data_IF_836536959371
#
_entry.id   IF_836536959371
#
_cell.length_a   1.000
_cell.length_b   1.000
_cell.length_c   1.000
_cell.angle_alpha   90.00
_cell.angle_beta   90.00
_cell.angle_gamma   90.00
#
_symmetry.space_group_name_H-M   'P 1'
#
loop_
_entity.id
_entity.type
_entity.pdbx_description
1 polymer ?
#
# COMPACT_ATOMS: atom_id res chain seq x y z
N UNK A 1 5.53 -9.88 -30.00
CA UNK A 1 5.36 -8.63 -30.02
C UNK A 1 3.54 -8.87 -30.13
N UNK A 2 2.88 -8.97 -28.75
CA UNK A 2 1.57 -8.79 -28.29
C UNK A 2 1.17 -7.10 -28.16
N UNK A 3 0.25 -7.01 -28.84
CA UNK A 3 -0.20 -5.20 -28.95
C UNK A 3 -1.39 -5.16 -27.83
N UNK A 4 -1.65 -4.87 -26.90
CA UNK A 4 -2.74 -4.96 -26.26
C UNK A 4 -3.57 -3.44 -26.85
N UNK A 5 -4.37 -3.60 -27.27
CA UNK A 5 -5.18 -2.81 -27.59
C UNK A 5 -6.83 -2.76 -26.71
N UNK A 6 -6.44 -1.97 -25.64
CA UNK A 6 -7.89 -1.79 -24.42
C UNK A 6 -7.92 -0.03 -24.51
N UNK A 7 -8.55 0.49 -24.63
CA UNK A 7 -9.06 2.20 -24.48
C UNK A 7 -9.70 2.03 -23.20
N UNK A 8 -9.24 2.86 -22.17
CA UNK A 8 -10.43 2.97 -21.81
C UNK A 8 -9.89 3.08 -19.58
N UNK A 9 -9.30 2.12 -19.01
CA UNK A 9 -8.56 1.98 -17.79
C UNK A 9 -7.10 2.43 -17.92
N UNK A 10 -7.30 3.74 -17.80
CA UNK A 10 -6.33 4.26 -16.79
C UNK A 10 -5.96 3.42 -15.72
N UNK A 11 -5.08 2.37 -15.25
CA UNK A 11 -4.72 1.75 -13.83
C UNK A 11 -4.63 3.00 -12.72
N UNK A 12 -5.11 2.45 -11.86
CA UNK A 12 -4.99 3.36 -10.49
C UNK A 12 -3.42 3.33 -10.36
N UNK A 13 -3.50 4.74 -10.14
CA UNK A 13 -1.95 5.48 -9.68
C UNK A 13 -1.20 4.34 -7.97
N UNK A 14 -2.28 3.88 -7.78
CA UNK A 14 -1.85 3.04 -6.81
C UNK A 14 -1.76 1.32 -6.55
N UNK A 15 -1.23 0.31 -5.88
CA UNK A 15 -1.54 -1.15 -5.52
C UNK A 15 -1.70 -0.90 -4.29
N UNK A 16 -3.34 -1.78 -4.21
CA UNK A 16 -4.21 -2.62 -2.99
C UNK A 16 -3.90 -3.84 -2.88
N UNK A 17 -3.71 -4.26 -1.41
CA UNK A 17 -3.42 -5.31 -1.21
C UNK A 17 -4.37 -5.58 0.16
N UNK A 18 -4.58 -6.88 0.31
CA UNK A 18 -5.94 -7.20 1.42
C UNK A 18 -5.29 -8.73 1.87
N UNK A 19 -5.36 -8.45 3.12
CA UNK A 19 -5.24 -9.25 4.59
C UNK A 19 -6.14 -9.65 5.15
N UNK A 20 -5.98 -10.86 5.46
CA UNK A 20 -7.34 -11.49 6.57
C UNK A 20 -6.82 -11.73 7.69
N UNK A 21 -7.33 -10.81 8.54
CA UNK A 21 -6.78 -10.52 10.18
C UNK A 21 -7.63 -11.83 10.74
N UNK A 22 -8.09 -12.64 10.16
CA UNK A 22 -9.27 -13.81 11.08
C UNK A 22 -8.29 -14.83 12.19
N UNK A 23 -7.07 -14.70 11.35
CA UNK A 23 -5.86 -15.78 12.08
C UNK A 23 -5.42 -14.83 13.32
N UNK A 24 -5.71 -13.46 13.85
CA UNK A 24 -5.55 -13.27 14.89
C UNK A 24 -6.50 -13.73 16.21
N UNK A 25 -6.74 -14.52 17.17
CA UNK A 25 -7.39 -14.53 18.22
C UNK A 25 -8.06 -13.00 18.75
N UNK A 26 -9.23 -13.47 19.14
CA UNK A 26 -10.79 -12.55 20.10
C UNK A 26 -9.60 -12.72 21.39
N UNK A 27 -9.47 -10.63 21.26
CA UNK A 27 -8.82 -10.54 22.85
C UNK A 27 -7.60 -10.15 22.92
N UNK A 28 -6.71 -10.56 21.54
CA UNK A 28 -5.61 -10.03 21.09
C UNK A 28 -5.36 -8.99 20.70
N UNK A 29 -4.74 -7.86 20.85
CA UNK A 29 -4.43 -6.40 20.29
C UNK A 29 -2.96 -6.91 19.33
N UNK A 30 -3.29 -5.80 17.74
CA UNK A 30 -2.18 -6.00 17.47
C UNK A 30 -0.50 -5.35 17.92
N UNK A 31 0.10 -5.29 18.64
CA UNK A 31 1.55 -4.75 18.93
C UNK A 31 2.37 -3.82 18.03
N UNK A 32 2.40 -4.40 17.22
CA UNK A 32 2.81 -3.88 16.11
C UNK A 32 2.93 -4.67 14.43
N UNK A 33 2.91 -4.08 13.40
CA UNK A 33 2.82 -4.21 12.38
C UNK A 33 3.44 -3.95 10.62
N UNK A 34 4.03 -4.50 10.42
CA UNK A 34 5.03 -4.06 9.14
C UNK A 34 4.50 -4.56 7.82
N UNK A 35 4.47 -3.70 6.96
CA UNK A 35 4.79 -4.43 5.81
C UNK A 35 5.39 -3.91 4.78
N UNK A 36 6.10 -5.38 4.23
CA UNK A 36 7.66 -5.10 3.87
C UNK A 36 7.28 -5.77 2.26
N UNK A 37 7.99 -4.83 1.53
CA UNK A 37 8.07 -5.10 -0.16
C UNK A 37 9.47 -5.12 -0.52
N UNK A 38 9.97 -5.98 -1.47
CA UNK A 38 10.87 -5.95 -2.18
C UNK A 38 11.03 -4.86 -3.64
N UNK A 39 12.29 -3.77 -3.31
CA UNK A 39 12.20 -2.98 -4.49
C UNK A 39 13.07 -3.31 -5.03
N UNK A 40 12.89 -3.39 -6.94
CA UNK A 40 13.98 -3.79 -7.79
C UNK A 40 14.63 -2.30 -7.83
N UNK A 41 15.68 -2.48 -8.23
CA UNK A 41 16.35 -0.82 -8.72
C UNK A 41 15.71 -0.71 -10.32
N UNK A 42 15.36 0.89 -10.18
CA UNK A 42 15.06 1.26 -11.26
C UNK A 42 15.73 1.88 -12.51
N UNK A 43 15.81 1.25 -14.20
CA UNK A 43 16.72 1.85 -15.04
C UNK A 43 16.38 2.86 -15.43
N UNK A 44 15.26 2.90 -15.25
CA UNK A 44 13.88 4.04 -16.26
C UNK A 44 13.97 5.44 -15.62
N UNK A 45 14.22 5.25 -14.40
CA UNK A 45 14.14 6.34 -13.09
C UNK A 45 15.53 7.19 -12.71
N UNK A 46 16.40 6.89 -13.42
CA UNK A 46 17.94 7.13 -13.27
C UNK A 46 17.65 8.55 -11.98
N UNK A 47 18.76 8.75 -10.79
CA UNK A 47 18.38 9.94 -9.85
C UNK A 47 17.20 10.76 -9.76
N UNK A 48 16.41 9.78 -10.05
CA UNK A 48 15.11 10.30 -9.11
C UNK A 48 14.51 9.80 -7.86
N UNK A 49 14.33 10.50 -6.81
CA UNK A 49 13.55 10.34 -5.67
C UNK A 49 12.25 9.59 -5.86
N UNK A 50 12.08 8.97 -5.25
CA UNK A 50 10.57 8.16 -4.94
C UNK A 50 9.82 8.32 -3.81
N UNK A 51 8.97 8.82 -3.54
CA UNK A 51 8.10 8.63 -2.71
C UNK A 51 6.88 7.50 -1.67
N UNK A 52 7.28 6.89 -1.60
CA UNK A 52 6.71 5.63 -1.37
C UNK A 52 5.65 6.04 0.20
N UNK A 53 4.16 6.00 -0.15
CA UNK A 53 3.18 6.01 0.72
C UNK A 53 2.15 5.12 0.98
N UNK A 54 2.03 4.60 1.98
CA UNK A 54 0.95 3.61 2.88
C UNK A 54 -0.01 4.49 3.29
N UNK A 55 -1.17 3.23 3.21
CA UNK A 55 -2.75 4.34 3.45
C UNK A 55 -3.18 3.03 3.91
N UNK A 56 -4.12 2.90 4.59
CA UNK A 56 -5.18 2.24 5.02
C UNK A 56 -6.51 2.68 4.47
N UNK A 57 -7.19 1.38 3.72
CA UNK A 57 -8.54 1.37 3.09
C UNK A 57 -9.33 1.48 4.36
N UNK A 58 -10.13 2.77 5.21
CA UNK A 58 -10.96 2.47 5.95
C UNK A 58 -12.06 1.99 5.95
N UNK A 59 -12.27 2.58 4.73
CA UNK A 59 -13.84 2.64 4.00
C UNK A 59 -13.87 2.11 2.43
N UNK A 60 -14.16 1.09 1.57
CA UNK A 60 -13.93 0.92 0.21
C UNK A 60 -15.32 1.55 0.07
N UNK A 61 -15.52 2.36 -1.07
CA UNK A 61 -16.75 2.62 -1.65
C UNK A 61 -16.71 2.91 -3.51
N UNK A 62 -17.56 1.98 -4.03
CA UNK A 62 -17.93 2.00 -5.21
C UNK A 62 -18.08 3.07 -6.48
N UNK A 63 -18.37 3.86 -5.93
CA UNK A 63 -18.90 5.16 -6.38
C UNK A 63 -18.55 6.39 -6.54
N UNK A 64 -17.24 6.31 -5.40
CA UNK A 64 -16.31 7.38 -5.25
C UNK A 64 -14.90 7.09 -4.52
N UNK A 65 -13.84 8.06 -4.52
CA UNK A 65 -12.96 7.47 -3.78
C UNK A 65 -13.12 7.04 -2.57
N UNK A 66 -12.68 6.07 -1.90
CA UNK A 66 -12.14 5.23 -0.57
C UNK A 66 -12.01 6.76 0.61
N UNK A 67 -12.17 6.02 1.25
CA UNK A 67 -11.72 6.84 2.96
C UNK A 67 -10.38 6.61 2.85
N UNK A 68 -9.22 6.99 2.79
CA UNK A 68 -8.17 6.89 3.31
C UNK A 68 -7.47 7.04 4.48
N UNK A 69 -6.13 6.35 5.48
CA UNK A 69 -5.92 6.72 6.58
C UNK A 69 -4.24 6.48 6.33
N UNK A 70 -3.82 7.69 6.60
CA UNK A 70 -2.05 7.38 6.47
C UNK A 70 -1.31 6.94 7.38
N UNK A 71 -0.84 5.94 6.63
CA UNK A 71 -0.05 5.49 8.09
C UNK A 71 1.58 5.63 7.82
N UNK A 72 2.36 5.55 6.64
CA UNK A 72 3.72 5.89 6.62
C UNK A 72 4.18 6.68 5.10
N UNK A 73 5.46 7.20 5.17
CA UNK A 73 6.09 7.56 3.94
C UNK A 73 7.44 7.21 3.77
N UNK A 74 7.59 6.91 3.35
CA UNK A 74 9.47 6.46 2.93
C UNK A 74 10.00 7.24 1.92
N UNK A 75 10.81 7.73 1.53
CA UNK A 75 11.88 8.59 0.19
C UNK A 75 12.81 7.43 0.19
N UNK A 76 13.04 7.35 -1.21
CA UNK A 76 14.57 6.41 -1.06
C UNK A 76 14.72 6.86 -3.14
N UNK A 77 15.87 6.61 -3.41
CA UNK A 77 16.36 6.73 -4.55
C UNK A 77 15.88 5.74 -5.66
N UNK A 78 15.47 5.90 -6.38
CA UNK A 78 15.18 5.35 -7.40
C UNK A 78 15.96 3.66 -8.13
N UNK A 79 17.08 4.51 -7.78
CA UNK A 79 17.79 3.62 -7.99
C UNK A 79 18.78 2.05 -6.66
N UNK A 80 17.93 2.84 -6.04
CA UNK A 80 18.21 2.10 -4.44
C UNK A 80 17.76 0.46 -4.77
N UNK A 81 18.45 -0.66 -3.95
CA UNK A 81 17.56 -2.17 -4.28
C UNK A 81 17.48 -2.21 -2.65
N UNK A 82 16.26 -2.85 -2.35
CA UNK A 82 16.32 -3.74 -0.78
C UNK A 82 14.68 -3.82 -0.36
N UNK A 83 14.55 -4.47 0.92
CA UNK A 83 13.32 -4.42 1.68
C UNK A 83 12.87 -2.86 2.33
N UNK A 84 11.78 -2.88 1.61
CA UNK A 84 10.80 -1.28 2.54
C UNK A 84 10.64 -2.10 3.44
N UNK A 85 10.06 -1.29 4.34
CA UNK A 85 9.49 -1.88 5.75
C UNK A 85 8.70 -0.72 6.39
N UNK A 86 7.65 -1.08 6.28
CA UNK A 86 6.41 0.21 6.01
C UNK A 86 5.63 0.45 7.40
N UNK A 87 5.54 0.97 8.38
CA UNK A 87 4.76 0.78 9.71
C UNK A 87 3.26 0.66 8.92
N UNK A 88 2.54 -0.42 9.81
CA UNK A 88 1.23 -0.60 9.31
C UNK A 88 0.46 -0.73 10.80
N UNK A 89 1.41 -0.78 11.92
CA UNK A 89 0.48 -0.99 13.82
C UNK A 89 -0.65 -0.42 13.65
N UNK A 90 -1.40 0.96 13.29
CA UNK A 90 -2.39 1.58 13.47
C UNK A 90 -3.51 0.73 12.81
N UNK A 91 -2.58 0.44 11.13
CA UNK A 91 -4.19 0.02 10.51
C UNK A 91 -4.55 -1.28 11.04
N UNK A 92 -3.74 -2.57 11.37
CA UNK A 92 -4.20 -3.50 12.50
C UNK A 92 -5.82 -3.68 13.38
N UNK A 93 -4.82 -2.27 14.20
CA UNK A 93 -5.92 -2.06 15.13
C UNK A 93 -7.58 -1.89 14.83
N UNK A 94 -7.52 -0.79 13.39
CA UNK A 94 -8.85 -0.18 13.22
C UNK A 94 -9.04 -1.77 12.57
N UNK A 95 -8.61 -2.88 11.70
CA UNK A 95 -8.88 -3.50 11.07
C UNK A 95 -9.40 -4.64 12.12
N UNK A 96 -9.06 -5.37 13.14
CA UNK A 96 -9.84 -5.85 14.29
C UNK A 96 -11.30 -5.58 14.63
N UNK A 97 -11.19 -4.47 14.99
CA UNK A 97 -12.84 -3.59 15.24
C UNK A 97 -13.89 -3.58 14.01
N UNK A 98 -13.23 -4.30 12.92
CA UNK A 98 -13.80 -4.53 11.83
C UNK A 98 -15.07 -5.74 11.65
N UNK A 99 -15.68 -5.67 11.34
CA UNK A 99 -16.60 -7.29 11.65
C UNK A 99 -16.40 -7.92 10.51
N UNK A 100 -15.45 -7.17 9.42
CA UNK A 100 -15.10 -8.40 8.33
C UNK A 100 -13.98 -9.06 8.84
N UNK A 101 -13.00 -8.45 9.54
CA UNK A 101 -11.44 -8.47 9.74
C UNK A 101 -10.36 -8.38 8.75
N UNK A 102 -11.20 -7.76 7.14
CA UNK A 102 -10.26 -7.68 6.07
C UNK A 102 -9.82 -6.37 6.34
N UNK A 103 -8.63 -6.52 6.41
CA UNK A 103 -7.54 -4.98 6.64
C UNK A 103 -6.91 -5.14 4.42
N UNK A 104 -7.45 -3.54 4.39
CA UNK A 104 -6.94 -3.34 3.00
C UNK A 104 -6.15 -1.83 3.05
N UNK A 105 -4.99 -2.26 2.60
CA UNK A 105 -3.56 -1.18 2.19
C UNK A 105 -3.39 -0.62 0.92
N UNK A 106 -3.42 0.45 0.59
CA UNK A 106 -2.81 1.03 -0.28
C UNK A 106 -1.60 1.68 -0.29
N UNK A 107 -0.58 1.09 -1.60
CA UNK A 107 0.81 2.23 -1.70
C UNK A 107 0.74 2.81 -2.80
N UNK A 108 1.06 3.91 -2.88
CA UNK A 108 1.25 4.66 -4.06
C UNK A 108 2.75 5.17 -4.12
N UNK A 109 3.57 5.51 -5.19
CA UNK A 109 4.80 6.12 -5.84
C UNK A 109 4.71 7.21 -6.59
N UNK A 110 5.42 8.00 -5.87
CA UNK A 110 5.10 9.14 -7.01
C UNK A 110 6.80 10.06 -6.89
N UNK A 111 6.94 10.40 -8.28
CA UNK A 111 8.31 10.96 -8.28
C UNK A 111 8.35 12.67 -8.16
N UNK A 112 9.39 13.26 -7.84
CA UNK A 112 9.47 14.81 -7.82
C UNK A 112 9.85 15.01 -9.71
N UNK A 113 9.00 15.94 -9.99
CA UNK A 113 8.70 16.09 -11.44
C UNK A 113 9.80 17.31 -11.96
#
# INVERSE_FOLDING_TARGET
VELDRSLGHQEPPWKEFRFDLTQIPAGEAVTAAEFRIYKLPSTHLLNRTLHVSMFEVVRERANRESDLFFLDLQTLRAEDEGWLVLDVTAASDHGLLNRSRDLGLRLYVETED
#
